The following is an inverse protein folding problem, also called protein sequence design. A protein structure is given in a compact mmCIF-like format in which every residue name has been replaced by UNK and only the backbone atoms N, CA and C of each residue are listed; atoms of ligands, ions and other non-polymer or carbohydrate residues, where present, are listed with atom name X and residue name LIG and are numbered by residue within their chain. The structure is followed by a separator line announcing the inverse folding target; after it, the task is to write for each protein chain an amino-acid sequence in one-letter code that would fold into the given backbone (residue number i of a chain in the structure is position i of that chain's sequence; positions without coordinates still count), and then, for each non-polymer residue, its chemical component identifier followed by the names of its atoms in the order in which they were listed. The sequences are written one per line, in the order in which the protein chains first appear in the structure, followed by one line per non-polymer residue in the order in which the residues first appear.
data_IF_782797416935
#
_entry.id   IF_782797416935
#
_cell.length_a   1.000
_cell.length_b   1.000
_cell.length_c   1.000
_cell.angle_alpha   90.00
_cell.angle_beta   90.00
_cell.angle_gamma   90.00
#
_symmetry.space_group_name_H-M   'P 1'
#
loop_
_entity.id
_entity.type
_entity.pdbx_description
1 polymer ?
#
# COMPACT_ATOMS: atom_id res chain seq x y z
N UNK A 1 12.76 -23.04 13.24
CA UNK A 1 12.81 -22.97 12.05
C UNK A 1 12.49 -21.91 11.16
N UNK A 2 13.16 -21.27 10.58
CA UNK A 2 12.05 -20.09 9.40
C UNK A 2 11.16 -20.74 8.73
N UNK A 3 9.88 -20.90 8.66
CA UNK A 3 8.80 -21.62 7.61
C UNK A 3 8.96 -21.29 6.36
N UNK A 4 9.21 -22.43 5.37
CA UNK A 4 9.39 -22.36 3.75
C UNK A 4 7.88 -21.88 3.53
N UNK A 5 6.88 -21.88 4.19
CA UNK A 5 5.30 -21.70 3.77
C UNK A 5 4.63 -20.23 3.73
N UNK A 6 5.70 -19.34 3.46
CA UNK A 6 4.97 -17.44 3.46
C UNK A 6 5.46 -17.03 2.15
N UNK A 7 5.92 -17.65 1.06
CA UNK A 7 5.79 -16.90 0.13
C UNK A 7 4.81 -16.52 -0.73
N UNK A 8 4.97 -15.36 -1.12
CA UNK A 8 3.56 -14.63 -1.62
C UNK A 8 3.96 -14.44 -3.46
N UNK A 9 3.70 -14.68 -4.43
CA UNK A 9 3.57 -14.22 -6.03
C UNK A 9 3.35 -12.77 -6.19
N UNK A 10 3.98 -12.04 -6.87
CA UNK A 10 3.58 -10.75 -7.41
C UNK A 10 1.39 -10.71 -7.82
N UNK A 11 1.05 -11.57 -8.23
CA UNK A 11 -0.15 -11.87 -8.36
C UNK A 11 -1.09 -11.82 -6.73
N UNK A 12 -0.91 -12.73 -6.29
CA UNK A 12 -1.09 -12.52 -4.30
C UNK A 12 -1.01 -11.63 -3.90
N UNK A 13 0.18 -11.10 -3.85
CA UNK A 13 0.27 -9.26 -3.21
C UNK A 13 -0.15 -8.62 -4.31
N UNK A 14 -1.10 -8.81 -5.00
CA UNK A 14 -1.82 -7.63 -5.91
C UNK A 14 -2.87 -8.03 -4.77
N UNK A 15 -3.77 -9.53 -5.03
CA UNK A 15 -4.82 -9.37 -4.48
C UNK A 15 -4.98 -8.93 -3.17
N UNK A 16 -3.98 -9.62 -2.20
CA UNK A 16 -3.70 -8.79 -0.52
C UNK A 16 -4.12 -7.57 -0.49
N UNK A 17 -3.67 -6.84 -1.59
CA UNK A 17 -3.67 -5.04 -1.25
C UNK A 17 -5.09 -4.32 -1.96
N UNK A 18 -5.47 -5.34 -3.02
CA UNK A 18 -6.44 -5.37 -3.82
C UNK A 18 -5.82 -3.78 -4.98
N UNK A 19 -4.72 -3.99 -5.64
CA UNK A 19 -4.12 -3.66 -6.67
C UNK A 19 -3.79 -4.06 -8.12
N UNK A 20 -3.64 -3.51 -8.78
CA UNK A 20 -3.30 -3.89 -10.05
C UNK A 20 -1.63 -4.48 -10.18
N UNK A 21 -1.76 -5.67 -10.80
CA UNK A 21 -0.09 -6.28 -11.10
C UNK A 21 1.08 -4.97 -11.51
N UNK A 22 0.64 -4.35 -11.82
CA UNK A 22 1.38 -3.22 -12.70
C UNK A 22 1.90 -2.54 -11.40
N UNK A 23 1.17 -1.94 -10.26
CA UNK A 23 0.92 -1.51 -9.05
C UNK A 23 2.14 -2.00 -8.42
N UNK A 24 2.10 -3.56 -8.50
CA UNK A 24 3.21 -4.36 -7.73
C UNK A 24 4.74 -4.24 -8.31
N UNK A 25 4.58 -4.50 -9.47
CA UNK A 25 6.06 -4.23 -10.74
C UNK A 25 6.49 -2.65 -10.17
N UNK A 26 6.01 -1.86 -10.57
CA UNK A 26 7.04 -0.65 -9.99
C UNK A 26 6.89 -0.72 -8.45
N UNK A 27 6.08 -1.48 -7.57
CA UNK A 27 6.17 -1.71 -5.88
C UNK A 27 7.92 -2.28 -6.23
N UNK A 28 8.16 -3.17 -6.19
CA UNK A 28 9.51 -3.55 -6.39
C UNK A 28 10.61 -2.90 -7.26
N UNK A 29 10.29 -2.01 -8.40
CA UNK A 29 10.96 -1.49 -9.49
C UNK A 29 11.78 -0.34 -7.87
N UNK A 30 11.01 0.20 -7.73
CA UNK A 30 11.29 1.60 -6.49
C UNK A 30 11.80 0.63 -5.07
N UNK A 31 12.07 -0.77 -4.93
CA UNK A 31 12.41 -1.40 -3.55
C UNK A 31 11.65 -1.01 -2.64
N UNK A 32 10.50 -1.20 -2.67
CA UNK A 32 9.33 -0.82 -1.69
C UNK A 32 8.97 -1.88 -0.82
N UNK A 33 9.30 -3.24 -1.33
CA UNK A 33 8.96 -3.96 -1.23
C UNK A 33 9.96 -5.05 -0.59
N UNK A 34 10.47 -6.00 -0.03
CA UNK A 34 11.51 -6.85 0.33
C UNK A 34 10.91 -8.04 -0.80
N UNK A 35 11.42 -8.62 -1.80
CA UNK A 35 11.57 -9.63 -2.71
C UNK A 35 12.61 -10.02 -2.84
N UNK A 36 12.62 -11.65 -3.00
CA UNK A 36 13.26 -12.45 -3.47
C UNK A 36 13.51 -13.14 -5.12
N UNK A 37 13.98 -13.47 -5.62
CA UNK A 37 13.87 -14.11 -6.87
C UNK A 37 14.50 -15.96 -6.56
N UNK A 38 13.74 -16.98 -7.17
CA UNK A 38 14.04 -18.11 -7.93
C UNK A 38 14.43 -18.55 -9.09
N UNK A 39 15.28 -18.96 -9.42
CA UNK A 39 16.20 -19.32 -10.66
C UNK A 39 15.19 -21.19 -10.86
N UNK A 40 14.78 -21.61 -11.39
CA UNK A 40 14.31 -22.81 -12.18
C UNK A 40 15.55 -23.14 -13.42
N UNK A 41 16.05 -23.96 -13.13
CA UNK A 41 17.50 -24.02 -14.63
C UNK A 41 16.61 -25.29 -14.75
N UNK A 42 15.81 -25.72 -16.07
CA UNK A 42 15.98 -26.56 -16.80
C UNK A 42 16.81 -26.90 -18.46
N UNK A 43 16.86 -28.14 -18.75
CA UNK A 43 17.54 -28.11 -19.85
C UNK A 43 17.22 -27.57 -21.28
N UNK A 44 16.06 -26.76 -21.41
CA UNK A 44 15.43 -26.07 -22.78
C UNK A 44 15.66 -24.35 -22.32
N UNK A 45 16.16 -24.26 -21.09
CA UNK A 45 16.37 -22.89 -20.13
C UNK A 45 16.28 -22.27 -19.19
N UNK A 46 15.94 -21.44 -18.62
CA UNK A 46 15.77 -20.64 -17.45
C UNK A 46 14.25 -19.75 -17.11
N UNK A 47 14.15 -20.24 -16.41
CA UNK A 47 12.82 -19.73 -15.76
C UNK A 47 12.92 -18.82 -14.20
N UNK A 48 12.34 -17.33 -14.81
CA UNK A 48 12.94 -16.71 -13.14
C UNK A 48 11.52 -16.48 -12.29
N UNK A 49 11.50 -16.67 -11.49
CA UNK A 49 10.36 -16.31 -10.76
C UNK A 49 10.27 -15.80 -9.19
N UNK A 50 9.86 -14.34 -9.40
CA UNK A 50 9.60 -13.29 -8.25
C UNK A 50 8.81 -13.67 -6.76
N UNK A 51 9.64 -13.60 -5.60
CA UNK A 51 8.52 -13.78 -4.59
C UNK A 51 8.39 -12.75 -3.72
N UNK A 52 7.53 -12.91 -2.85
CA UNK A 52 7.82 -11.43 -1.81
C UNK A 52 7.17 -12.16 -0.32
N UNK A 53 8.40 -12.65 1.00
CA UNK A 53 8.02 -12.62 1.80
C UNK A 53 6.64 -12.17 2.75
N UNK A 54 5.95 -12.88 2.62
CA UNK A 54 4.71 -12.86 3.40
C UNK A 54 4.61 -11.92 4.48
N UNK A 55 5.15 -12.21 5.50
CA UNK A 55 5.66 -11.11 6.84
C UNK A 55 6.02 -9.63 6.23
N UNK A 56 7.01 -9.62 5.07
CA UNK A 56 7.43 -8.06 4.94
C UNK A 56 6.11 -7.40 4.14
N UNK A 57 5.41 -8.34 3.27
CA UNK A 57 3.95 -7.64 2.72
C UNK A 57 2.93 -7.21 3.27
N UNK A 58 2.56 -7.92 4.78
CA UNK A 58 1.46 -7.54 6.14
C UNK A 58 2.27 -6.58 6.57
N UNK A 59 3.75 -6.48 7.26
CA UNK A 59 4.34 -5.60 7.69
C UNK A 59 4.47 -4.05 7.52
N UNK A 60 4.37 -4.46 5.94
CA UNK A 60 4.77 -2.97 4.58
C UNK A 60 3.60 -2.58 4.68
N UNK A 61 2.35 -3.35 4.39
CA UNK A 61 0.81 -3.44 4.40
C UNK A 61 0.69 -1.91 5.39
N UNK A 62 0.63 -2.53 7.00
CA UNK A 62 0.19 -2.09 7.94
C UNK A 62 0.64 -0.49 8.03
N UNK A 63 2.22 -0.58 7.93
CA UNK A 63 2.79 0.47 7.60
C UNK A 63 2.50 1.56 6.51
N UNK A 64 2.11 1.17 5.58
CA UNK A 64 1.81 1.93 4.19
C UNK A 64 0.49 2.74 4.00
N UNK A 65 -0.30 1.76 4.72
CA UNK A 65 -1.73 1.90 4.65
C UNK A 65 -2.13 2.42 5.91
N UNK A 66 -1.70 2.58 6.85
CA UNK A 66 -1.69 3.40 8.17
C UNK A 66 -1.55 4.78 7.82
N UNK A 67 -0.62 5.08 6.86
CA UNK A 67 0.18 6.52 6.38
C UNK A 67 -1.13 7.02 5.39
N UNK A 68 -1.24 6.12 4.66
CA UNK A 68 -2.47 6.90 3.88
C UNK A 68 -3.93 7.27 4.43
N UNK A 69 -4.56 6.67 5.66
CA UNK A 69 -5.52 6.73 6.15
C UNK A 69 -5.24 7.87 7.29
N UNK A 70 -4.38 8.14 7.82
CA UNK A 70 -3.87 8.86 8.76
C UNK A 70 -3.94 10.74 8.28
N UNK A 71 -3.33 10.32 6.64
CA UNK A 71 -3.01 11.81 6.53
C UNK A 71 -4.65 11.55 5.29
N UNK A 72 -5.61 11.06 5.06
CA UNK A 72 -6.98 11.25 4.74
C UNK A 72 -7.83 11.86 5.73
N UNK A 73 -7.63 11.24 7.09
CA UNK A 73 -9.01 11.67 8.14
C UNK A 73 -7.86 13.30 8.20
N UNK A 74 -6.68 13.92 8.19
CA UNK A 74 -5.75 15.14 8.49
C UNK A 74 -6.22 15.67 7.49
N UNK A 75 -7.12 15.75 6.17
CA UNK A 75 -7.76 16.39 5.46
C UNK A 75 -9.14 16.41 5.64
N UNK A 76 -9.54 15.31 5.65
CA UNK A 76 -11.21 15.66 6.35
C UNK A 76 -11.60 16.71 7.10
N UNK A 77 -9.98 16.42 8.75
CA UNK A 77 -10.44 17.06 9.71
C UNK A 77 -10.80 18.72 9.22
N UNK A 78 -9.60 19.02 8.84
CA UNK A 78 -9.09 20.08 8.23
C UNK A 78 -10.54 20.98 7.26
N UNK A 79 -11.29 20.09 6.55
CA UNK A 79 -12.58 20.37 6.19
C UNK A 79 -13.53 20.61 7.00
N UNK A 80 -13.68 19.97 7.21
CA UNK A 80 -14.75 19.87 8.58
C UNK A 80 -14.53 21.49 9.49
N UNK A 81 -13.09 21.62 9.95
CA UNK A 81 -12.81 23.00 10.67
C UNK A 81 -13.26 24.24 9.75
N UNK A 82 -12.72 23.96 8.63
CA UNK A 82 -12.94 25.36 7.68
C UNK A 82 -14.77 25.62 7.64
N UNK A 83 -15.53 24.03 7.10
CA UNK A 83 -16.49 24.55 7.34
C UNK A 83 -17.69 25.47 8.38
N UNK A 84 -17.22 24.43 9.36
CA UNK A 84 -17.39 25.14 10.86
C UNK A 84 -17.27 26.80 10.75
N UNK A 85 -16.18 27.50 10.27
CA UNK A 85 -15.66 28.51 10.32
C UNK A 85 -16.36 29.47 9.51
N UNK A 86 -16.22 28.56 8.21
CA UNK A 86 -17.51 29.95 7.09
C UNK A 86 -18.70 30.25 7.77
N UNK A 87 -19.63 29.15 8.40
CA UNK A 87 -21.23 28.94 9.20
C UNK A 87 -20.92 30.07 9.89
N UNK A 88 -19.86 30.04 10.92
CA UNK A 88 -20.05 30.91 11.48
C UNK A 88 -19.56 32.41 11.38
N UNK A 89 -19.20 32.71 10.32
CA UNK A 89 -18.99 33.73 9.72
C UNK A 89 -20.46 34.07 9.20
N UNK A 90 -20.74 33.50 7.88
CA UNK A 90 -22.40 33.79 7.60
C UNK A 90 -23.57 33.82 8.59
N UNK A 91 -23.25 33.20 9.85
CA UNK A 91 -24.45 33.76 10.75
C UNK A 91 -24.04 34.70 11.60
N UNK A 92 -22.47 35.79 11.80
CA UNK A 92 -22.75 36.55 12.03
C UNK A 92 -23.00 37.59 10.92
N UNK A 93 -22.86 37.68 9.67
CA UNK A 93 -22.99 38.80 8.92
C UNK A 93 -24.58 39.12 8.53
N UNK A 94 -25.01 37.62 8.80
CA UNK A 94 -26.60 37.70 8.71
C UNK A 94 -27.29 38.47 10.08
N UNK A 95 -26.47 38.96 11.45
CA UNK A 95 -26.78 39.40 12.50
C UNK A 95 -26.44 40.40 12.66
N UNK A 96 -25.71 41.38 11.82
CA UNK A 96 -26.04 42.65 11.41
C UNK A 96 -26.24 43.31 10.44
#
# INVERSE_FOLDING_TARGET
MKSRKEAMTQKEVAAYFGVSYQTILEWRKNRNLPWFETINVKEFGTRRRVFFYKDAVVKWGNENHLKKSKQRLRIRGRRQKMRRRAKRRALKDARG
#
